data_IF_575031234806
#
_entry.id   IF_575031234806
#
_cell.length_a   1.000
_cell.length_b   1.000
_cell.length_c   1.000
_cell.angle_alpha   90.00
_cell.angle_beta   90.00
_cell.angle_gamma   90.00
#
_symmetry.space_group_name_H-M   'P 1'
#
loop_
_entity.id
_entity.type
_entity.pdbx_description
1 polymer ?
#
# COMPACT_ATOMS: atom_id res chain seq x y z
N UNK A 1 15.50 -0.48 7.92
CA UNK A 1 14.22 -1.46 8.02
C UNK A 1 14.01 -2.12 7.36
N UNK A 2 13.17 -3.31 8.06
CA UNK A 2 12.43 -4.27 7.03
C UNK A 2 11.38 -4.28 7.21
N UNK A 3 10.05 -4.55 5.75
CA UNK A 3 8.79 -4.81 5.98
C UNK A 3 9.14 -5.98 4.93
N UNK A 4 7.73 -6.93 4.85
CA UNK A 4 7.21 -7.60 4.29
C UNK A 4 5.89 -7.64 4.70
N UNK A 5 4.82 -8.55 2.90
CA UNK A 5 3.48 -8.98 3.23
C UNK A 5 2.30 -7.84 3.35
N UNK A 6 3.03 -6.79 2.77
CA UNK A 6 2.06 -5.06 2.58
C UNK A 6 0.53 -5.51 2.19
N UNK A 7 1.18 -6.22 1.29
CA UNK A 7 -0.18 -6.40 0.35
C UNK A 7 -1.52 -5.28 0.14
N UNK A 8 -1.10 -4.11 -0.09
CA UNK A 8 -1.52 -3.21 -0.32
C UNK A 8 -2.78 -2.26 0.94
N UNK A 9 -2.26 -2.96 1.85
CA UNK A 9 -3.13 -2.58 3.04
C UNK A 9 -1.96 -1.15 3.71
N UNK A 10 -2.41 0.11 2.82
CA UNK A 10 -1.76 1.21 2.90
C UNK A 10 -1.81 1.89 3.98
N UNK A 11 -2.96 2.08 5.07
CA UNK A 11 -3.15 2.66 6.48
C UNK A 11 -2.01 1.83 7.43
N UNK A 12 -1.84 0.67 7.09
CA UNK A 12 -0.77 0.12 8.02
C UNK A 12 0.50 0.22 8.21
N UNK A 13 0.74 0.05 6.39
CA UNK A 13 1.76 0.30 6.03
C UNK A 13 2.55 2.35 6.30
N UNK A 14 2.14 2.98 6.26
CA UNK A 14 1.70 4.45 6.10
C UNK A 14 2.01 5.50 7.80
N UNK A 15 1.37 3.82 8.38
CA UNK A 15 1.22 3.52 10.05
C UNK A 15 2.86 3.38 10.38
N UNK A 16 3.21 2.45 10.16
CA UNK A 16 4.86 1.17 10.14
C UNK A 16 5.61 2.80 9.84
N UNK A 17 5.91 3.11 8.77
CA UNK A 17 6.82 4.09 8.29
C UNK A 17 6.64 5.53 9.27
N UNK A 18 5.29 6.17 9.57
CA UNK A 18 5.44 7.24 10.22
C UNK A 18 5.98 6.97 11.63
N UNK A 19 5.81 5.69 12.61
CA UNK A 19 6.42 5.54 13.41
C UNK A 19 7.84 4.83 13.46
N UNK A 20 8.48 4.85 12.36
CA UNK A 20 10.04 4.02 12.00
C UNK A 20 9.83 2.72 13.01
N UNK A 21 8.90 1.89 12.79
CA UNK A 21 8.57 0.73 13.37
C UNK A 21 9.30 1.32 14.81
N UNK A 22 8.48 1.79 15.65
CA UNK A 22 8.35 1.75 16.91
C UNK A 22 9.64 2.77 17.71
N UNK A 23 10.66 3.21 16.25
CA UNK A 23 11.95 3.79 17.22
C UNK A 23 11.97 5.11 17.77
N UNK A 24 10.88 5.41 17.14
CA UNK A 24 10.77 7.33 17.24
C UNK A 24 10.03 7.41 19.17
N UNK A 25 9.18 6.62 19.02
CA UNK A 25 8.37 5.72 20.63
C UNK A 25 9.77 6.14 21.45
N UNK A 26 10.89 4.93 21.19
CA UNK A 26 11.53 4.00 22.05
C UNK A 26 12.68 5.12 22.34
N UNK A 27 13.21 6.30 21.58
CA UNK A 27 13.74 7.62 21.32
C UNK A 27 13.22 8.44 22.41
N UNK A 28 11.67 8.33 22.33
CA UNK A 28 11.61 9.79 23.23
C UNK A 28 11.36 8.91 24.71
N UNK A 29 10.78 7.79 25.11
CA UNK A 29 11.04 6.72 26.16
C UNK A 29 12.37 7.42 26.63
N UNK A 30 13.48 7.00 26.01
CA UNK A 30 15.17 7.34 26.71
C UNK A 30 15.23 8.18 26.98
N UNK A 31 14.91 9.54 25.85
CA UNK A 31 15.03 10.95 26.48
C UNK A 31 14.31 11.33 27.55
N UNK A 32 13.07 11.32 27.71
CA UNK A 32 12.25 11.73 28.74
C UNK A 32 11.75 10.76 29.77
N UNK A 33 11.88 9.57 30.06
CA UNK A 33 11.82 9.15 30.76
C UNK A 33 10.84 9.45 31.81
N UNK A 34 11.05 9.26 32.86
CA UNK A 34 10.10 10.03 34.52
C UNK A 34 10.08 12.03 34.18
N UNK A 35 10.40 12.42 33.05
CA UNK A 35 10.62 13.79 33.32
C UNK A 35 9.37 14.11 32.54
N UNK A 36 8.38 13.77 31.90
CA UNK A 36 6.99 14.16 31.23
C UNK A 36 6.24 13.12 31.45
N UNK A 37 5.06 13.48 31.68
CA UNK A 37 3.51 12.42 31.41
C UNK A 37 3.90 11.22 30.75
N UNK A 38 3.46 10.05 30.74
CA UNK A 38 3.05 9.31 29.73
C UNK A 38 1.72 9.61 28.35
N UNK A 39 1.12 10.59 29.06
CA UNK A 39 0.19 11.51 28.00
C UNK A 39 0.86 12.10 26.89
N UNK A 40 1.85 12.93 27.70
CA UNK A 40 2.80 13.85 27.00
C UNK A 40 3.39 13.36 25.85
N UNK A 41 4.42 11.98 26.63
CA UNK A 41 5.10 11.12 25.50
C UNK A 41 4.11 10.38 23.95
N UNK A 42 3.12 10.18 24.66
CA UNK A 42 2.57 9.90 23.41
C UNK A 42 1.76 10.75 22.76
N UNK A 43 1.50 11.89 23.36
CA UNK A 43 0.96 13.31 22.50
C UNK A 43 2.28 13.57 21.76
N UNK A 44 3.27 13.48 21.89
CA UNK A 44 4.60 13.87 21.11
C UNK A 44 4.73 12.70 20.24
N UNK A 45 4.88 12.10 20.09
CA UNK A 45 4.62 10.47 19.48
C UNK A 45 3.80 10.98 18.15
N UNK A 46 2.79 11.14 18.86
CA UNK A 46 1.59 11.32 17.80
C UNK A 46 1.63 12.72 16.59
N UNK A 47 2.43 13.45 17.33
CA UNK A 47 2.72 14.81 16.48
C UNK A 47 3.87 14.60 15.92
N UNK A 48 4.58 13.80 15.79
CA UNK A 48 5.93 13.41 15.32
C UNK A 48 5.26 12.56 13.85
N UNK A 49 4.27 11.75 14.05
CA UNK A 49 3.75 10.37 13.03
C UNK A 49 2.51 11.34 12.25
N UNK A 50 1.90 12.04 12.92
CA UNK A 50 0.52 12.68 12.10
C UNK A 50 0.40 14.36 12.33
N UNK A 51 1.48 15.14 12.18
CA UNK A 51 1.95 16.92 12.16
C UNK A 51 0.52 17.20 12.11
N UNK A 52 0.04 17.48 10.94
CA UNK A 52 -1.44 18.16 10.69
C UNK A 52 -2.40 18.08 11.21
N UNK A 53 -3.08 16.42 11.30
CA UNK A 53 -3.60 16.09 12.24
C UNK A 53 -3.96 16.44 13.32
N UNK A 54 -2.19 16.22 13.93
CA UNK A 54 -2.97 16.38 15.80
C UNK A 54 -2.12 17.38 15.53
N UNK A 55 -2.19 18.95 14.77
CA UNK A 55 -1.87 20.06 14.89
C UNK A 55 -3.80 20.57 15.18
N UNK A 56 -4.05 20.36 13.89
CA UNK A 56 -5.74 20.52 13.82
C UNK A 56 -6.79 20.59 14.70
N UNK A 57 -6.22 18.97 15.26
CA UNK A 57 -6.80 18.87 16.73
C UNK A 57 -6.61 19.59 18.09
N UNK A 58 -5.30 20.06 17.82
CA UNK A 58 -5.09 20.82 19.08
C UNK A 58 -6.06 22.30 19.00
N UNK A 59 -5.68 22.71 17.71
CA UNK A 59 -6.30 24.39 17.41
C UNK A 59 -7.86 24.25 17.71
N UNK A 60 -8.63 23.10 17.31
CA UNK A 60 -9.85 23.12 17.93
C UNK A 60 -10.41 22.71 19.28
N UNK A 61 -9.41 21.80 20.02
CA UNK A 61 -9.68 22.03 21.07
C UNK A 61 -9.46 23.30 22.17
N UNK A 62 -8.61 24.14 21.32
CA UNK A 62 -8.17 25.67 22.30
C UNK A 62 -9.16 26.30 21.49
N UNK A 63 -10.22 26.38 20.43
CA UNK A 63 -10.71 27.42 20.05
C UNK A 63 -11.80 27.89 21.05
N UNK A 64 -11.76 26.66 22.69
CA UNK A 64 -12.88 27.37 23.41
C UNK A 64 -12.33 28.10 24.49
N UNK A 65 -11.14 28.50 24.58
CA UNK A 65 -10.33 29.01 25.54
C UNK A 65 -10.19 30.27 25.45
N UNK A 66 -10.84 31.19 26.62
CA UNK A 66 -10.80 32.45 26.57
C UNK A 66 -9.33 33.13 25.76
N UNK A 67 -8.21 32.31 26.15
CA UNK A 67 -6.87 33.18 25.47
C UNK A 67 -6.50 32.13 24.36
N UNK A 68 -6.67 31.70 23.26
CA UNK A 68 -6.86 30.67 22.71
C UNK A 68 -5.42 31.43 22.40
N UNK A 69 -4.90 32.56 21.68
CA UNK A 69 -3.53 32.45 21.21
C UNK A 69 -2.33 32.31 22.37
N UNK A 70 -2.86 32.51 23.61
CA UNK A 70 -1.43 32.58 24.46
C UNK A 70 -1.43 30.82 24.88
N UNK A 71 -2.57 30.59 24.85
CA UNK A 71 -2.31 29.04 24.94
C UNK A 71 -2.06 28.47 23.82
N UNK A 72 -2.29 28.56 22.90
CA UNK A 72 -1.55 28.07 21.06
C UNK A 72 -0.06 28.31 21.31
N UNK A 73 0.39 29.62 21.40
CA UNK A 73 1.54 29.64 21.83
C UNK A 73 2.55 29.45 22.73
N UNK A 74 1.89 28.72 24.08
CA UNK A 74 2.48 28.17 24.83
C UNK A 74 2.67 26.64 24.74
N UNK A 75 1.87 25.60 24.32
CA UNK A 75 1.41 24.73 23.49
C UNK A 75 3.05 24.41 22.37
N UNK A 76 2.85 25.56 21.37
CA UNK A 76 4.06 26.08 19.74
C UNK A 76 5.55 25.54 20.72
N UNK A 77 6.20 26.29 21.82
CA UNK A 77 6.46 26.58 22.18
C UNK A 77 7.28 25.54 23.22
N UNK A 78 6.72 24.83 23.86
CA UNK A 78 6.82 22.92 24.16
C UNK A 78 6.85 22.43 23.36
N UNK A 79 6.18 22.06 22.81
CA UNK A 79 6.20 21.60 21.34
C UNK A 79 7.75 21.49 19.99
N UNK A 80 7.91 22.29 19.84
CA UNK A 80 8.96 22.72 19.21
C UNK A 80 10.34 22.57 19.91
N UNK A 81 10.23 22.71 21.34
CA UNK A 81 11.61 21.89 22.23
C UNK A 81 11.48 20.88 21.96
N UNK A 82 10.42 20.15 22.63
CA UNK A 82 10.43 18.60 22.24
C UNK A 82 10.96 18.18 21.56
N UNK A 83 10.47 18.67 20.20
CA UNK A 83 11.22 18.14 18.78
C UNK A 83 12.01 18.57 18.47
N UNK A 84 13.09 19.45 18.71
CA UNK A 84 14.57 19.89 18.38
C UNK A 84 15.02 18.44 19.18
N UNK A 85 14.85 18.49 20.58
CA UNK A 85 15.74 17.45 21.59
C UNK A 85 15.48 15.97 20.76
N UNK A 86 14.51 15.65 20.19
CA UNK A 86 14.20 14.20 19.55
C UNK A 86 14.80 14.25 18.25
N UNK A 87 14.87 15.22 17.69
CA UNK A 87 15.08 15.37 16.34
C UNK A 87 17.27 15.23 16.93
N UNK A 88 17.47 15.49 17.98
CA UNK A 88 19.18 15.61 17.96
C UNK A 88 19.46 14.29 18.38
N UNK A 89 18.32 13.85 19.52
CA UNK A 89 18.66 12.35 19.45
C UNK A 89 18.57 11.24 18.12
N UNK A 90 17.57 11.26 17.22
CA UNK A 90 17.52 10.32 16.00
C UNK A 90 19.01 10.94 15.06
N UNK A 91 19.36 11.79 15.36
CA UNK A 91 20.49 12.30 14.46
C UNK A 91 21.94 12.25 14.79
N UNK A 92 21.90 11.62 16.48
CA UNK A 92 23.02 11.79 16.89
C UNK A 92 24.25 10.71 15.89
N UNK A 93 23.40 9.82 16.21
CA UNK A 93 24.34 8.46 15.15
C UNK A 93 25.19 8.70 13.72
N UNK A 94 24.22 10.09 13.27
CA UNK A 94 24.93 10.34 12.07
C UNK A 94 25.68 11.42 11.75
N UNK A 95 26.87 11.00 10.77
CA UNK A 95 27.63 12.49 10.52
C UNK A 95 26.93 13.72 10.16
N UNK A 96 27.73 14.75 10.62
CA UNK A 96 26.99 16.37 10.56
C UNK A 96 26.93 16.15 8.46
N UNK A 97 27.50 15.90 8.05
CA UNK A 97 26.61 15.52 6.46
C UNK A 97 25.96 15.33 6.04
N UNK A 98 25.77 13.84 6.86
CA UNK A 98 24.16 13.17 6.51
C UNK A 98 23.51 14.06 6.68
N UNK A 99 23.15 14.59 8.26
CA UNK A 99 21.96 14.84 8.10
C UNK A 99 21.87 16.35 7.84
N UNK A 100 22.61 16.88 7.03
CA UNK A 100 22.58 18.45 5.94
C UNK A 100 21.87 18.23 5.06
N UNK A 101 22.21 17.03 4.22
CA UNK A 101 21.47 16.22 3.42
C UNK A 101 20.33 15.96 3.24
N UNK A 102 19.31 15.89 4.91
CA UNK A 102 18.64 15.18 4.59
C UNK A 102 17.61 16.83 5.74
N UNK A 103 17.96 17.74 6.03
CA UNK A 103 17.33 18.76 6.19
C UNK A 103 16.35 19.36 5.51
N UNK A 104 15.18 19.63 5.74
CA UNK A 104 14.41 20.11 4.75
C UNK A 104 14.40 21.81 4.51
N UNK A 105 14.01 21.45 3.17
CA UNK A 105 14.10 22.82 2.11
C UNK A 105 13.73 23.63 2.95
N UNK A 106 13.93 25.22 2.95
CA UNK A 106 13.45 26.65 3.87
C UNK A 106 13.80 26.52 5.42
N UNK A 107 13.99 25.37 5.89
CA UNK A 107 14.23 25.73 7.53
C UNK A 107 15.87 25.46 7.31
N UNK A 108 16.36 24.49 6.37
CA UNK A 108 17.58 23.72 6.35
C UNK A 108 18.46 24.84 7.24
N UNK A 109 19.10 25.55 7.32
CA UNK A 109 19.52 26.63 8.18
C UNK A 109 19.27 26.53 9.64
N UNK A 110 17.95 26.57 9.74
CA UNK A 110 17.54 27.12 11.12
C UNK A 110 17.50 25.56 11.94
N UNK A 111 17.49 24.17 11.37
CA UNK A 111 17.21 23.15 11.86
C UNK A 111 19.36 22.58 11.75
N UNK A 112 19.64 23.07 10.78
CA UNK A 112 21.15 22.89 11.18
C UNK A 112 21.71 23.44 12.64
N UNK A 113 21.35 24.95 12.53
CA UNK A 113 21.58 25.58 13.78
C UNK A 113 20.74 25.22 15.07
N UNK A 114 20.08 24.59 15.56
CA UNK A 114 19.31 24.27 16.58
C UNK A 114 19.78 22.70 17.25
N UNK A 115 20.44 22.46 15.73
CA UNK A 115 20.44 20.78 15.79
C UNK A 115 22.34 20.91 16.46
N UNK A 116 23.29 21.82 16.54
CA UNK A 116 24.64 21.77 16.45
C UNK A 116 25.25 22.57 17.27
N UNK A 117 24.34 23.33 18.08
CA UNK A 117 24.78 24.70 18.85
C UNK A 117 24.67 24.07 20.50
N UNK A 118 24.92 23.10 20.73
CA UNK A 118 24.80 22.62 21.85
C UNK A 118 26.24 23.39 22.89
N UNK A 119 26.24 23.80 24.08
CA UNK A 119 27.26 24.70 24.98
C UNK A 119 26.46 25.14 25.71
N UNK A 120 26.80 24.96 27.20
CA UNK A 120 26.44 25.15 28.96
C UNK A 120 26.76 27.11 28.62
N UNK A 121 26.57 27.53 27.95
CA UNK A 121 26.80 29.13 27.47
C UNK A 121 25.17 29.85 27.59
N UNK A 122 24.93 29.85 28.50
CA UNK A 122 23.80 31.40 28.77
C UNK A 122 23.50 32.04 27.70
N UNK A 123 24.16 32.57 26.81
CA UNK A 123 24.29 33.60 25.66
C UNK A 123 23.20 32.42 24.53
N UNK A 124 23.55 31.45 24.28
CA UNK A 124 22.82 30.22 23.51
C UNK A 124 21.76 29.83 23.91
N UNK A 125 21.48 29.82 25.04
CA UNK A 125 20.11 29.40 25.45
C UNK A 125 19.36 30.48 25.51
N UNK A 126 19.54 31.56 25.52
CA UNK A 126 18.66 33.13 25.21
C UNK A 126 18.58 33.18 23.31
N UNK A 127 19.44 32.60 22.78
CA UNK A 127 19.66 32.52 21.39
C UNK A 127 18.72 31.71 20.95
N UNK A 128 18.10 30.42 21.38
CA UNK A 128 17.33 29.31 21.10
C UNK A 128 16.03 30.15 21.22
N UNK A 129 16.33 30.65 22.39
CA UNK A 129 14.43 31.20 23.12
C UNK A 129 14.29 31.90 21.90
N UNK A 130 15.17 32.79 21.24
CA UNK A 130 14.57 34.05 20.29
C UNK A 130 14.65 33.43 19.32
N UNK A 131 14.88 32.30 18.35
CA UNK A 131 14.85 31.28 17.49
C UNK A 131 13.45 31.12 17.24
N UNK A 132 12.95 30.51 18.51
CA UNK A 132 11.69 29.82 18.95
C UNK A 132 10.33 30.63 18.81
N UNK A 133 10.82 31.96 19.51
CA UNK A 133 9.93 32.67 19.82
C UNK A 133 9.48 33.66 18.25
N UNK A 134 10.65 33.69 17.34
CA UNK A 134 10.54 34.06 16.25
C UNK A 134 9.57 33.91 15.33
N UNK A 135 9.64 32.09 14.99
CA UNK A 135 9.05 31.31 14.19
C UNK A 135 7.66 31.48 14.72
N UNK A 136 7.42 31.63 16.13
CA UNK A 136 5.89 31.56 16.76
C UNK A 136 5.11 32.68 16.08
N UNK A 137 6.23 33.94 16.44
CA UNK A 137 5.65 35.39 15.93
C UNK A 137 5.15 35.60 14.44
N UNK A 138 5.99 35.06 13.49
CA UNK A 138 5.78 34.88 12.00
C UNK A 138 4.84 33.68 11.95
N UNK A 139 3.98 33.25 12.72
CA UNK A 139 3.24 32.21 12.34
C UNK A 139 3.70 31.32 11.47
N UNK A 140 5.02 31.24 11.40
CA UNK A 140 5.77 29.73 10.73
C UNK A 140 5.66 28.62 11.90
N UNK A 141 5.22 28.00 12.89
CA UNK A 141 5.28 27.14 13.80
C UNK A 141 4.53 26.15 13.20
N UNK A 142 3.53 25.95 12.60
CA UNK A 142 3.03 24.58 11.66
C UNK A 142 4.35 24.02 10.47
N UNK A 143 4.33 25.16 9.75
CA UNK A 143 5.38 24.80 8.85
C UNK A 143 6.75 23.86 9.40
N UNK A 144 7.06 24.53 10.66
CA UNK A 144 8.22 24.13 11.60
C UNK A 144 8.05 23.08 11.85
N UNK A 145 7.21 22.57 12.16
CA UNK A 145 6.70 21.03 13.14
C UNK A 145 6.31 20.21 11.81
N UNK A 146 5.99 20.20 11.28
CA UNK A 146 5.84 19.27 10.04
C UNK A 146 7.53 19.23 9.27
N UNK A 147 7.96 20.54 9.11
CA UNK A 147 9.70 19.96 8.50
C UNK A 147 10.58 18.84 9.29
N UNK A 148 10.55 19.80 10.67
CA UNK A 148 11.01 19.06 11.64
C UNK A 148 10.48 17.70 12.20
N UNK A 149 9.55 17.08 11.54
CA UNK A 149 8.71 15.95 12.21
C UNK A 149 9.07 14.70 10.94
N UNK A 150 9.43 15.51 9.86
CA UNK A 150 9.79 14.87 8.29
C UNK A 150 11.35 14.41 8.68
N UNK A 151 12.19 15.22 9.26
CA UNK A 151 13.50 14.88 9.34
C UNK A 151 13.83 14.18 10.36
N UNK A 152 12.91 14.04 11.41
CA UNK A 152 12.49 12.76 12.50
C UNK A 152 12.62 11.40 11.95
N UNK A 153 11.87 11.41 11.15
CA UNK A 153 10.83 10.36 10.26
C UNK A 153 11.87 9.73 9.48
N UNK A 154 13.24 11.05 8.76
CA UNK A 154 13.74 10.22 7.62
C UNK A 154 15.03 9.61 8.15
N UNK A 155 15.76 10.73 9.81
CA UNK A 155 16.19 9.85 10.10
C UNK A 155 16.00 8.53 11.08
N UNK A 156 14.92 8.08 11.42
CA UNK A 156 14.48 7.51 11.87
C UNK A 156 14.51 6.17 11.43
N UNK A 157 14.58 6.33 10.05
CA UNK A 157 14.45 5.16 8.80
C UNK A 157 15.48 5.93 8.42
N UNK A 158 16.55 4.90 8.14
CA UNK A 158 17.87 5.60 7.32
C UNK A 158 17.94 4.79 5.56
N UNK A 159 17.60 3.57 5.63
CA UNK A 159 17.17 2.69 4.34
C UNK A 159 15.68 1.88 5.03
N UNK A 160 15.30 1.72 4.01
CA UNK A 160 14.24 0.66 3.54
C UNK A 160 14.34 -0.40 2.96
N UNK A 161 14.02 -1.49 3.39
CA UNK A 161 14.08 -2.97 2.75
C UNK A 161 13.04 -3.61 2.72
N UNK A 162 12.28 -3.31 1.14
CA UNK A 162 11.03 -4.18 0.81
C UNK A 162 11.23 -5.15 0.66
N UNK A 163 10.67 -6.27 1.61
CA UNK A 163 10.88 -8.13 1.13
C UNK A 163 9.40 -8.90 0.74
N UNK A 164 8.81 -8.01 -0.73
CA UNK A 164 8.01 -8.16 -1.31
C UNK A 164 6.38 -8.12 -0.87
N UNK A 165 5.92 -9.33 -1.42
CA UNK A 165 4.46 -8.62 -1.54
C UNK A 165 3.58 -7.42 -1.10
N UNK A 166 4.09 -6.60 -1.79
CA UNK A 166 3.65 -5.40 -2.15
C UNK A 166 2.10 -5.36 -2.81
N UNK A 167 1.62 -6.20 -3.47
CA UNK A 167 0.65 -6.44 -4.30
C UNK A 167 -0.42 -7.06 -4.02
N UNK A 168 -1.38 -7.15 -4.60
CA UNK A 168 -2.89 -7.92 -3.71
C UNK A 168 -3.36 -7.85 -2.69
N UNK A 169 -4.59 -8.45 -2.23
CA UNK A 169 -5.45 -8.17 -1.31
C UNK A 169 -5.83 -6.62 -0.92
N UNK A 170 -5.16 -5.93 -0.36
CA UNK A 170 -5.70 -4.34 -0.44
C UNK A 170 -5.37 -3.73 -1.57
N UNK A 171 -6.62 -2.34 -1.56
CA UNK A 171 -6.49 -1.67 -2.76
C UNK A 171 -5.39 -0.44 -2.97
N UNK A 172 -4.36 0.04 -1.73
CA UNK A 172 -3.47 0.80 -1.55
C UNK A 172 -2.18 0.59 -2.66
N UNK A 173 -2.36 -0.72 -3.01
CA UNK A 173 -0.44 -0.71 -3.92
C UNK A 173 -0.07 0.02 -5.16
N UNK A 174 -0.71 0.86 -4.94
CA UNK A 174 -0.85 2.19 -6.22
C UNK A 174 -0.13 3.03 -5.44
N UNK A 175 -1.12 3.88 -4.51
CA UNK A 175 -0.21 4.44 -3.32
C UNK A 175 1.18 4.34 -2.45
N UNK A 176 0.98 3.03 -2.32
CA UNK A 176 2.40 2.52 -1.63
C UNK A 176 3.29 2.54 -2.43
N UNK A 177 3.41 1.84 -3.97
CA UNK A 177 4.50 2.23 -4.45
C UNK A 177 4.93 3.63 -4.67
N UNK A 178 3.56 4.73 -5.05
CA UNK A 178 4.18 6.38 -5.33
C UNK A 178 5.07 6.56 -3.73
N UNK A 179 4.81 6.46 -2.32
CA UNK A 179 5.36 6.70 -1.47
C UNK A 179 6.61 5.84 -1.58
N UNK A 180 6.70 4.61 -1.76
CA UNK A 180 8.18 3.92 -2.06
C UNK A 180 9.56 4.75 -2.83
N UNK A 181 8.59 4.97 -4.29
CA UNK A 181 9.47 5.75 -4.98
C UNK A 181 9.70 7.33 -4.63
N UNK A 182 9.60 7.48 -3.58
CA UNK A 182 9.75 9.13 -2.86
C UNK A 182 10.83 8.44 -2.00
N UNK A 183 10.64 7.60 -1.87
CA UNK A 183 11.79 7.27 -0.61
C UNK A 183 13.21 7.58 -0.71
N UNK A 184 13.61 8.52 0.30
CA UNK A 184 15.05 8.89 -0.11
C UNK A 184 16.27 7.52 -0.17
N UNK A 185 16.39 6.36 -0.05
CA UNK A 185 16.94 5.30 -0.15
C UNK A 185 16.31 3.88 0.32
N UNK A 186 15.75 3.50 -0.54
CA UNK A 186 15.08 1.72 -1.03
C UNK A 186 15.71 0.96 -1.59
N UNK A 187 15.25 -0.08 -1.30
CA UNK A 187 15.54 -1.25 -2.33
C UNK A 187 14.46 -2.40 -2.19
N UNK A 188 13.92 -3.03 -3.20
CA UNK A 188 13.08 -3.68 -2.40
C UNK A 188 13.63 -5.41 -3.25
N UNK A 189 12.80 -6.26 -2.92
CA UNK A 189 13.12 -7.46 -3.51
C UNK A 189 11.63 -8.47 -3.50
N UNK A 190 10.92 -8.21 -4.72
CA UNK A 190 9.83 -8.98 -5.17
C UNK A 190 9.49 -10.30 -4.58
N UNK A 191 7.72 -10.50 -4.30
CA UNK A 191 7.34 -11.54 -3.62
C UNK A 191 6.61 -12.11 -4.72
N UNK A 192 6.33 -13.40 -4.59
CA UNK A 192 5.32 -13.99 -5.69
C UNK A 192 4.41 -13.13 -6.08
N UNK A 193 3.61 -12.42 -5.43
CA UNK A 193 2.85 -11.73 -5.52
C UNK A 193 2.82 -10.61 -6.98
N UNK A 194 3.73 -9.91 -6.33
CA UNK A 194 4.69 -8.61 -7.12
C UNK A 194 5.18 -9.50 -8.44
N UNK A 195 5.61 -10.69 -8.65
CA UNK A 195 6.01 -11.04 -10.10
C UNK A 195 4.88 -11.94 -11.08
N UNK A 196 4.11 -11.83 -10.39
CA UNK A 196 2.74 -12.07 -11.17
C UNK A 196 2.06 -10.39 -11.96
N UNK A 197 1.93 -9.22 -11.27
CA UNK A 197 1.81 -8.28 -11.64
C UNK A 197 3.10 -7.62 -12.53
N UNK A 198 4.20 -8.05 -12.50
CA UNK A 198 5.47 -8.15 -13.81
C UNK A 198 5.02 -8.58 -14.30
N UNK A 199 4.89 -9.68 -14.63
CA UNK A 199 4.50 -11.00 -15.75
C UNK A 199 3.06 -10.21 -16.42
N UNK A 200 2.13 -9.68 -16.02
CA UNK A 200 1.09 -8.70 -16.38
C UNK A 200 1.56 -7.64 -17.04
N UNK A 201 2.34 -6.79 -16.47
CA UNK A 201 2.29 -5.88 -17.12
C UNK A 201 3.52 -5.68 -18.53
N UNK A 202 4.01 -6.96 -18.49
CA UNK A 202 5.13 -7.51 -19.60
C UNK A 202 4.41 -7.87 -20.73
N UNK A 203 2.49 -7.99 -20.55
CA UNK A 203 2.13 -8.74 -21.50
C UNK A 203 1.93 -10.26 -21.48
N UNK A 204 1.93 -10.61 -20.28
CA UNK A 204 1.83 -12.40 -20.24
C UNK A 204 0.24 -12.58 -19.80
N UNK A 205 -0.17 -13.17 -20.52
CA UNK A 205 -2.00 -13.46 -20.20
C UNK A 205 -1.90 -14.25 -19.18
N UNK A 206 -1.40 -14.90 -18.45
CA UNK A 206 -1.75 -16.08 -17.74
C UNK A 206 -1.70 -15.12 -16.75
N UNK A 207 -0.62 -14.43 -16.44
CA UNK A 207 0.00 -13.44 -15.06
C UNK A 207 -1.60 -12.59 -15.30
N UNK A 208 -1.56 -11.88 -16.67
CA UNK A 208 -3.15 -11.01 -16.37
C UNK A 208 -4.29 -11.52 -16.14
N UNK A 209 -4.74 -12.95 -16.35
CA UNK A 209 -5.89 -13.21 -15.81
C UNK A 209 -5.45 -13.69 -14.35
N UNK A 210 -4.41 -14.41 -13.79
CA UNK A 210 -4.24 -14.33 -12.39
C UNK A 210 -4.44 -13.04 -11.77
N UNK A 211 -3.99 -11.93 -11.80
CA UNK A 211 -4.12 -10.70 -11.35
C UNK A 211 -5.29 -10.46 -11.10
N UNK A 212 -6.02 -9.96 -12.15
CA UNK A 212 -7.18 -9.88 -12.30
C UNK A 212 -8.36 -10.95 -11.34
N UNK A 213 -8.29 -12.18 -11.27
CA UNK A 213 -8.66 -12.99 -10.67
C UNK A 213 -8.63 -12.62 -8.74
N UNK A 214 -7.44 -12.56 -9.09
CA UNK A 214 -6.85 -12.16 -7.29
C UNK A 214 -7.80 -11.08 -7.03
N UNK A 215 -7.66 -10.01 -7.82
CA UNK A 215 -8.36 -8.39 -7.57
C UNK A 215 -9.69 -8.74 -7.24
N UNK A 216 -10.71 -9.57 -8.64
CA UNK A 216 -12.15 -10.13 -8.15
C UNK A 216 -12.40 -10.83 -6.80
N UNK A 217 -11.60 -11.64 -6.49
CA UNK A 217 -11.53 -12.56 -4.92
C UNK A 217 -11.72 -11.19 -3.62
N UNK A 218 -10.67 -10.34 -3.91
CA UNK A 218 -10.55 -9.80 -2.75
C UNK A 218 -11.41 -8.50 -3.02
N UNK A 219 -12.17 -8.18 -3.92
CA UNK A 219 -12.81 -7.30 -4.48
C UNK A 219 -11.83 -5.79 -4.62
N UNK A 220 -10.74 -5.57 -5.16
CA UNK A 220 -10.07 -4.57 -5.33
C UNK A 220 -10.07 -4.50 -7.26
N UNK A 221 -10.84 -4.64 -7.65
CA UNK A 221 -11.11 -4.24 -9.21
C UNK A 221 -10.76 -2.61 -9.65
N UNK A 222 -10.87 -2.02 -8.33
CA UNK A 222 -10.66 -0.32 -8.64
C UNK A 222 -9.44 -0.20 -8.43
N UNK A 223 -8.20 -0.86 -8.33
CA UNK A 223 -7.37 -0.63 -7.95
C UNK A 223 -6.41 -1.41 -9.54
N UNK A 224 -6.99 -1.95 -10.24
CA UNK A 224 -6.86 -1.50 -11.75
C UNK A 224 -7.39 -0.70 -12.41
N UNK A 225 -8.88 -0.29 -12.06
CA UNK A 225 -9.21 0.57 -12.81
C UNK A 225 -8.78 1.92 -12.57
N UNK A 226 -8.74 2.24 -11.40
CA UNK A 226 -8.54 3.83 -11.26
C UNK A 226 -7.05 4.16 -10.76
N UNK A 227 -6.84 2.54 -9.98
CA UNK A 227 -5.04 2.59 -9.70
C UNK A 227 -4.32 2.73 -10.99
N UNK A 228 -4.56 1.72 -11.91
CA UNK A 228 -3.78 2.01 -12.73
C UNK A 228 -4.31 1.63 -14.08
N UNK A 229 -5.53 2.49 -14.22
CA UNK A 229 -5.83 2.49 -15.48
C UNK A 229 -6.06 2.03 -16.56
N UNK A 230 -6.28 0.44 -16.02
CA UNK A 230 -6.74 -0.67 -17.03
C UNK A 230 -7.93 -0.68 -17.02
N UNK A 231 -8.57 -1.20 -18.09
CA UNK A 231 -10.05 -0.98 -18.62
C UNK A 231 -10.24 -2.72 -18.47
N UNK A 232 -11.07 -2.93 -17.61
CA UNK A 232 -11.77 -4.33 -17.49
C UNK A 232 -12.95 -4.21 -18.15
N UNK A 233 -13.53 -3.34 -18.68
CA UNK A 233 -15.29 -3.67 -19.66
C UNK A 233 -15.57 -4.36 -19.93
N UNK A 234 -14.65 -4.43 -20.86
CA UNK A 234 -14.82 -5.89 -21.94
C UNK A 234 -14.97 -7.32 -21.28
N UNK A 235 -14.09 -7.75 -20.30
CA UNK A 235 -14.53 -9.12 -19.43
C UNK A 235 -15.71 -8.43 -18.74
N UNK A 236 -16.12 -7.42 -18.13
CA UNK A 236 -16.90 -7.47 -17.25
C UNK A 236 -18.96 -8.03 -17.65
N UNK A 237 -18.88 -6.93 -19.18
CA UNK A 237 -20.11 -6.82 -20.15
C UNK A 237 -19.88 -8.57 -20.72
N UNK A 238 -18.79 -9.25 -21.09
CA UNK A 238 -18.98 -10.92 -21.75
C UNK A 238 -19.28 -11.48 -20.42
N UNK A 239 -19.02 -11.39 -19.16
CA UNK A 239 -19.15 -12.04 -17.57
C UNK A 239 -20.47 -12.35 -17.28
N UNK A 240 -20.96 -10.48 -17.34
CA UNK A 240 -22.36 -10.58 -17.45
C UNK A 240 -23.68 -11.40 -18.40
N UNK A 241 -23.22 -11.49 -19.67
CA UNK A 241 -23.80 -12.03 -20.97
C UNK A 241 -23.16 -13.70 -21.01
N UNK A 242 -22.37 -14.06 -20.73
CA UNK A 242 -22.44 -15.22 -20.27
C UNK A 242 -22.78 -16.44 -19.51
N UNK A 243 -23.13 -15.50 -18.21
CA UNK A 243 -23.57 -15.85 -17.31
C UNK A 243 -25.07 -14.82 -16.14
N UNK A 244 -25.68 -14.82 -17.33
CA UNK A 244 -26.65 -14.05 -17.49
C UNK A 244 -27.99 -14.74 -16.18
N UNK A 245 -27.87 -16.08 -16.25
CA UNK A 245 -28.86 -16.64 -15.50
C UNK A 245 -28.20 -17.84 -14.06
N UNK A 246 -27.41 -17.21 -13.84
CA UNK A 246 -26.04 -17.57 -12.70
C UNK A 246 -25.42 -16.78 -11.67
N UNK A 247 -25.85 -16.66 -10.70
CA UNK A 247 -25.23 -15.46 -9.60
C UNK A 247 -23.75 -16.05 -9.21
N UNK A 248 -23.29 -17.19 -9.45
CA UNK A 248 -21.89 -16.92 -9.28
C UNK A 248 -21.78 -17.20 -7.67
N UNK A 249 -22.39 -17.54 -7.00
CA UNK A 249 -22.29 -17.66 -5.70
C UNK A 249 -20.94 -18.58 -5.17
N UNK A 250 -20.32 -19.21 -5.42
CA UNK A 250 -19.24 -19.84 -5.03
C UNK A 250 -17.69 -19.04 -5.32
N UNK A 251 -18.38 -17.78 -6.37
CA UNK A 251 -17.08 -16.79 -6.67
C UNK A 251 -17.38 -15.55 -5.84
N UNK A 252 -18.23 -15.68 -4.99
CA UNK A 252 -18.22 -14.52 -4.08
C UNK A 252 -17.44 -13.83 -3.51
N UNK A 253 -16.93 -12.35 -3.80
CA UNK A 253 -15.80 -12.08 -3.23
C UNK A 253 -15.37 -11.82 -1.78
N UNK A 254 -14.23 -11.94 -1.31
CA UNK A 254 -14.12 -12.52 0.05
C UNK A 254 -13.19 -11.01 0.74
N UNK A 255 -14.30 -9.63 0.90
CA UNK A 255 -14.22 -8.75 1.27
C UNK A 255 -14.62 -8.25 2.96
N UNK A 256 -14.15 -7.80 3.77
CA UNK A 256 -14.33 -7.33 4.72
C UNK A 256 -15.82 -6.32 5.14
N UNK A 257 -15.19 -5.67 3.94
CA UNK A 257 -16.36 -4.83 3.10
C UNK A 257 -18.19 -4.90 2.66
N UNK A 258 -17.69 -6.38 2.74
CA UNK A 258 -18.79 -6.88 1.56
C UNK A 258 -20.37 -6.25 2.19
N UNK A 259 -20.61 -5.54 2.95
CA UNK A 259 -21.74 -4.85 3.64
C UNK A 259 -22.19 -3.83 3.05
N UNK A 260 -21.43 -2.92 2.49
CA UNK A 260 -21.24 -2.11 1.36
C UNK A 260 -21.94 -2.10 0.33
N UNK A 261 -22.01 -3.42 -0.68
CA UNK A 261 -22.31 -3.23 -2.21
C UNK A 261 -23.45 -3.87 -1.45
N UNK A 262 -23.93 -3.53 -2.92
CA UNK A 262 -25.93 -4.21 -2.93
C UNK A 262 -25.54 -5.76 -3.45
N UNK A 263 -26.46 -6.67 -3.36
CA UNK A 263 -26.33 -8.11 -3.75
C UNK A 263 -26.16 -7.78 -5.40
N UNK A 264 -26.52 -6.85 -6.13
CA UNK A 264 -26.67 -6.82 -7.64
C UNK A 264 -24.71 -6.47 -8.03
N UNK A 265 -24.19 -5.93 -7.04
CA UNK A 265 -22.51 -5.12 -7.40
C UNK A 265 -21.73 -6.87 -7.04
N UNK A 266 -22.39 -7.59 -5.68
CA UNK A 266 -21.47 -8.75 -5.58
C UNK A 266 -22.12 -9.71 -6.39
N UNK A 267 -23.09 -10.08 -7.29
CA UNK A 267 -23.02 -10.85 -8.53
C UNK A 267 -22.28 -10.24 -9.61
N UNK A 268 -21.98 -9.20 -10.00
CA UNK A 268 -21.24 -9.07 -10.97
C UNK A 268 -20.31 -9.17 -10.90
N UNK A 269 -19.25 -9.00 -9.74
CA UNK A 269 -18.00 -9.05 -9.45
C UNK A 269 -17.62 -11.02 -9.57
N UNK A 270 -18.81 -11.71 -9.19
CA UNK A 270 -18.85 -12.68 -9.02
C UNK A 270 -18.51 -13.51 -10.38
N UNK A 271 -19.45 -13.02 -11.56
CA UNK A 271 -19.09 -13.07 -12.63
C UNK A 271 -18.19 -12.76 -13.68
N UNK A 272 -17.72 -11.83 -13.23
CA UNK A 272 -16.28 -11.49 -13.29
C UNK A 272 -15.12 -12.80 -13.17
N UNK A 273 -15.24 -12.84 -11.84
CA UNK A 273 -13.84 -13.51 -11.24
C UNK A 273 -14.73 -14.92 -11.13
N UNK A 274 -15.97 -15.78 -11.53
CA UNK A 274 -15.65 -16.67 -12.53
C UNK A 274 -15.27 -16.89 -13.79
N UNK A 275 -15.40 -15.91 -14.40
CA UNK A 275 -15.12 -16.12 -16.17
C UNK A 275 -13.53 -15.95 -16.18
N UNK A 276 -12.95 -14.68 -15.99
CA UNK A 276 -11.63 -14.72 -15.62
C UNK A 276 -11.01 -16.07 -15.01
N UNK A 277 -11.45 -16.49 -14.05
CA UNK A 277 -10.90 -18.12 -13.56
C UNK A 277 -11.04 -19.14 -14.65
N UNK A 278 -11.81 -19.07 -15.41
CA UNK A 278 -12.11 -20.30 -16.64
C UNK A 278 -10.83 -19.85 -17.72
N UNK A 279 -10.66 -18.64 -17.76
CA UNK A 279 -9.77 -18.10 -18.77
C UNK A 279 -8.07 -18.40 -18.31
N UNK A 280 -8.02 -18.25 -17.28
CA UNK A 280 -7.32 -18.24 -16.23
C UNK A 280 -6.71 -20.51 -16.53
N UNK A 281 -7.75 -20.52 -16.17
CA UNK A 281 -6.97 -22.81 -16.21
C UNK A 281 -6.84 -22.76 -17.59
N UNK A 282 -7.85 -21.99 -18.35
CA UNK A 282 -7.57 -22.39 -20.08
C UNK A 282 -6.17 -21.44 -19.74
N UNK A 283 -5.29 -20.61 -20.02
CA UNK A 283 -4.54 -20.30 -20.20
C UNK A 283 -3.44 -20.68 -19.36
N UNK A 284 -2.96 -21.44 -17.91
CA UNK A 284 -2.02 -21.64 -17.62
C UNK A 284 -2.03 -23.71 -18.42
N UNK A 285 -2.75 -24.05 -18.87
CA UNK A 285 -3.12 -25.20 -19.39
C UNK A 285 -2.80 -25.20 -20.57
N UNK A 286 -2.71 -24.55 -21.66
CA UNK A 286 -1.70 -24.66 -22.64
C UNK A 286 -0.46 -24.02 -22.00
N UNK A 287 0.08 -22.90 -21.15
CA UNK A 287 1.21 -22.86 -20.38
C UNK A 287 1.88 -24.31 -20.44
N UNK A 288 1.30 -25.34 -19.63
CA UNK A 288 1.68 -26.52 -18.96
C UNK A 288 1.66 -27.47 -20.21
N UNK A 289 0.65 -27.48 -20.94
CA UNK A 289 1.04 -28.63 -22.25
C UNK A 289 2.50 -27.87 -23.19
N UNK A 290 2.75 -26.77 -22.93
CA UNK A 290 3.27 -26.11 -24.07
C UNK A 290 5.16 -26.28 -23.34
N UNK A 291 5.02 -26.54 -21.69
CA UNK A 291 5.71 -26.57 -21.49
C UNK A 291 6.09 -27.97 -20.25
N UNK A 292 6.25 -28.95 -20.59
CA UNK A 292 6.48 -30.27 -19.87
C UNK A 292 7.54 -30.61 -19.20
N UNK A 293 8.68 -29.57 -19.24
CA UNK A 293 9.27 -29.64 -18.51
C UNK A 293 9.27 -28.90 -16.84
N UNK A 294 8.79 -28.38 -17.09
CA UNK A 294 7.71 -27.75 -15.85
C UNK A 294 6.87 -28.66 -14.92
N UNK A 295 6.81 -30.00 -15.20
CA UNK A 295 6.02 -31.19 -14.36
C UNK A 295 4.94 -30.86 -13.99
N UNK A 296 4.06 -30.08 -14.51
CA UNK A 296 2.89 -29.28 -13.90
C UNK A 296 1.32 -30.57 -14.15
N UNK A 297 1.85 -31.27 -14.79
CA UNK A 297 0.74 -32.29 -15.44
C UNK A 297 -0.61 -32.29 -14.69
N UNK A 298 -0.30 -32.27 -13.24
CA UNK A 298 -0.84 -32.59 -12.05
C UNK A 298 -2.07 -31.20 -12.00
N UNK A 299 -2.07 -30.54 -12.32
CA UNK A 299 -2.45 -29.39 -12.58
C UNK A 299 -3.68 -29.11 -13.36
N UNK A 300 -3.27 -30.02 -14.37
CA UNK A 300 -4.48 -30.23 -15.45
C UNK A 300 -5.75 -30.80 -14.99
N UNK A 301 -6.95 -29.83 -14.68
CA UNK A 301 -8.28 -30.20 -14.48
C UNK A 301 -9.27 -30.42 -15.45
N UNK A 302 -9.22 -29.32 -16.51
CA UNK A 302 -10.34 -28.79 -17.18
C UNK A 302 -10.54 -30.36 -17.88
N UNK A 303 -9.42 -30.82 -18.38
CA UNK A 303 -9.87 -32.29 -19.26
C UNK A 303 -9.94 -33.74 -18.14
N UNK A 304 -10.18 -33.71 -17.02
CA UNK A 304 -10.87 -34.33 -15.91
C UNK A 304 -12.04 -34.32 -15.46
N UNK A 305 -12.52 -33.31 -16.02
CA UNK A 305 -14.15 -32.80 -15.93
C UNK A 305 -15.10 -33.71 -16.94
N UNK A 306 -15.77 -34.56 -15.72
CA UNK A 306 -16.98 -35.03 -16.35
C UNK A 306 -18.18 -34.18 -16.24
N UNK A 307 -18.28 -33.71 -17.09
CA UNK A 307 -19.77 -32.19 -17.47
C UNK A 307 -20.94 -32.77 -18.05
N UNK A 308 -21.35 -34.36 -17.72
CA UNK A 308 -22.56 -35.17 -17.57
C UNK A 308 -22.73 -35.33 -16.06
N UNK A 309 -21.56 -35.80 -15.60
CA UNK A 309 -21.94 -36.24 -14.11
C UNK A 309 -21.60 -35.41 -13.22
N UNK A 310 -21.25 -34.13 -13.55
CA UNK A 310 -20.93 -32.77 -12.45
C UNK A 310 -19.61 -33.10 -11.40
N UNK A 311 -18.85 -34.33 -12.43
CA UNK A 311 -17.46 -34.49 -11.69
C UNK A 311 -16.43 -34.12 -11.99
N UNK A 312 -15.24 -34.38 -11.26
CA UNK A 312 -13.76 -33.88 -11.09
C UNK A 312 -12.67 -35.30 -10.42
N UNK A 313 -12.09 -35.49 -11.56
CA UNK A 313 -11.33 -36.68 -10.86
C UNK A 313 -9.75 -36.12 -10.28
N UNK A 314 -9.23 -35.63 -9.21
CA UNK A 314 -8.29 -34.91 -8.18
C UNK A 314 -7.48 -36.44 -7.86
N UNK A 315 -5.98 -36.41 -8.27
CA UNK A 315 -5.07 -37.45 -7.66
C UNK A 315 -5.92 -38.67 -7.39
N UNK A 316 -7.03 -39.26 -8.48
CA UNK A 316 -7.34 -40.75 -8.64
C UNK A 316 -8.59 -40.57 -7.62
N UNK A 317 -9.22 -39.36 -7.02
CA UNK A 317 -10.34 -39.62 -6.17
C UNK A 317 -11.43 -38.67 -7.13
N UNK A 318 -12.61 -39.44 -7.10
CA UNK A 318 -13.36 -38.74 -7.97
C UNK A 318 -14.53 -37.70 -6.55
N UNK A 319 -14.68 -36.15 -7.41
CA UNK A 319 -14.67 -35.24 -6.60
C UNK A 319 -16.00 -34.41 -7.38
N UNK A 320 -17.69 -34.55 -6.72
CA UNK A 320 -18.58 -33.53 -6.96
C UNK A 320 -18.17 -31.92 -7.07
N UNK A 321 -18.57 -31.72 -8.68
CA UNK A 321 -18.22 -29.76 -9.07
C UNK A 321 -19.68 -29.04 -7.87
N UNK A 322 -19.11 -28.21 -7.16
CA UNK A 322 -20.15 -27.39 -6.39
C UNK A 322 -20.82 -26.31 -7.81
N UNK A 323 -20.15 -26.56 -8.50
CA UNK A 323 -20.32 -25.47 -10.02
C UNK A 323 -20.24 -26.29 -11.08
N UNK A 324 -21.47 -26.33 -11.85
CA UNK A 324 -21.55 -26.83 -13.37
C UNK A 324 -22.05 -26.34 -14.21
N UNK A 325 -21.95 -24.91 -14.34
CA UNK A 325 -22.44 -24.19 -15.48
C UNK A 325 -20.89 -23.56 -15.94
N UNK A 326 -20.05 -23.96 -17.02
CA UNK A 326 -18.78 -23.54 -17.62
C UNK A 326 -19.51 -23.63 -19.08
N UNK A 327 -20.17 -22.86 -19.50
CA UNK A 327 -20.69 -22.71 -21.57
C UNK A 327 -19.63 -22.39 -22.03
N UNK A 328 -18.41 -21.77 -21.90
CA UNK A 328 -17.23 -21.35 -22.71
C UNK A 328 -16.25 -22.73 -22.72
N UNK A 329 -16.11 -23.86 -22.31
CA UNK A 329 -15.53 -24.58 -22.37
C UNK A 329 -16.07 -26.05 -23.43
N UNK A 330 -15.37 -25.90 -24.13
CA UNK A 330 -15.00 -27.46 -25.30
C UNK A 330 -14.84 -28.19 -24.42
N UNK A 331 -15.81 -29.47 -24.69
CA UNK A 331 -15.25 -30.96 -23.95
C UNK A 331 -14.03 -31.53 -24.94
N UNK A 332 -14.25 -31.22 -26.54
CA UNK A 332 -13.33 -32.03 -27.33
C UNK A 332 -11.53 -31.29 -26.81
N UNK A 333 -12.21 -29.57 -26.42
CA UNK A 333 -10.59 -28.88 -26.41
C UNK A 333 -10.81 -27.82 -25.40
N UNK A 334 -10.87 -28.38 -24.14
CA UNK A 334 -11.24 -28.05 -23.02
C UNK A 334 -10.28 -26.57 -22.39
N UNK A 335 -8.60 -26.25 -22.97
CA UNK A 335 -8.05 -25.65 -22.35
C UNK A 335 -8.38 -24.46 -23.88
N UNK A 336 -8.85 -24.56 -25.34
CA UNK A 336 -8.61 -23.87 -25.98
C UNK A 336 -9.62 -22.90 -25.50
N UNK A 337 -9.80 -21.08 -25.76
CA UNK A 337 -10.18 -20.11 -26.00
C UNK A 337 -11.41 -20.31 -26.65
N UNK A 338 -12.40 -19.42 -26.50
CA UNK A 338 -13.41 -19.21 -27.49
C UNK A 338 -12.62 -18.23 -28.46
N UNK A 339 -13.55 -17.21 -29.85
CA UNK A 339 -12.83 -15.98 -30.14
C UNK A 339 -13.66 -14.61 -29.55
N UNK A 340 -14.43 -15.04 -28.42
CA UNK A 340 -14.67 -13.71 -27.75
C UNK A 340 -13.77 -13.93 -26.66
N UNK A 341 -13.39 -14.87 -26.04
CA UNK A 341 -12.13 -15.10 -24.65
C UNK A 341 -10.98 -13.95 -25.29
N UNK A 342 -10.80 -15.12 -26.58
CA UNK A 342 -9.35 -14.67 -27.30
C UNK A 342 -9.43 -12.81 -27.47
N UNK A 343 -10.38 -12.54 -27.52
CA UNK A 343 -10.64 -11.12 -27.79
C UNK A 343 -10.46 -9.94 -26.84
N UNK A 344 -11.11 -10.60 -25.66
CA UNK A 344 -11.07 -10.06 -24.59
C UNK A 344 -9.53 -9.90 -23.87
N UNK A 345 -9.06 -11.07 -24.08
CA UNK A 345 -7.41 -11.79 -23.38
C UNK A 345 -6.70 -10.34 -24.27
N UNK A 346 -6.78 -10.33 -25.55
CA UNK A 346 -6.00 -9.63 -26.35
C UNK A 346 -6.53 -8.04 -25.78
N UNK A 347 -7.21 -7.54 -25.33
CA UNK A 347 -7.95 -6.37 -24.82
C UNK A 347 -7.30 -6.07 -23.89
N UNK A 348 -7.30 -6.81 -23.11
CA UNK A 348 -6.99 -6.75 -21.31
C UNK A 348 -5.40 -6.38 -21.53
N UNK A 349 -4.47 -7.29 -22.36
CA UNK A 349 -3.08 -7.44 -22.55
C UNK A 349 -2.83 -6.32 -22.68
N UNK A 350 -3.45 -5.44 -23.74
CA UNK A 350 -3.38 -3.96 -24.69
C UNK A 350 -3.60 -3.25 -23.64
N UNK A 351 -4.48 -3.44 -22.50
CA UNK A 351 -4.50 -2.45 -21.43
C UNK A 351 -3.76 -2.31 -20.23
N UNK A 352 -2.92 -3.61 -20.06
CA UNK A 352 -1.69 -3.61 -18.98
C UNK A 352 -0.81 -3.20 -19.73
N UNK A 353 -0.23 -3.33 -21.00
CA UNK A 353 1.05 -2.86 -21.48
C UNK A 353 1.14 -1.26 -21.68
N UNK A 354 -0.51 -0.43 -21.61
CA UNK A 354 -0.05 0.64 -21.88
C UNK A 354 -0.36 1.44 -20.75
N UNK A 355 -0.56 0.92 -19.68
CA UNK A 355 -0.63 1.59 -18.38
C UNK A 355 0.74 1.70 -18.02
N UNK A 356 0.81 3.19 -18.19
CA UNK A 356 1.90 3.78 -17.82
C UNK A 356 2.32 4.02 -16.11
N UNK A 357 1.41 4.44 -15.45
CA UNK A 357 1.22 4.15 -14.05
C UNK A 357 2.19 3.08 -13.51
N UNK A 358 1.47 1.81 -14.32
CA UNK A 358 1.98 0.24 -13.64
C UNK A 358 2.97 0.52 -14.09
N UNK A 359 3.55 0.70 -15.51
CA UNK A 359 4.77 0.62 -16.01
C UNK A 359 6.00 1.34 -15.27
N UNK A 360 5.58 2.58 -14.99
CA UNK A 360 6.46 3.16 -13.82
C UNK A 360 6.82 2.46 -12.70
N UNK A 361 5.43 2.03 -11.97
CA UNK A 361 6.05 1.46 -10.91
C UNK A 361 6.88 0.03 -10.47
N UNK A 362 6.91 -0.66 -11.93
CA UNK A 362 7.36 -2.15 -11.94
C UNK A 362 8.96 -2.17 -12.26
N UNK A 363 8.90 -1.23 -13.36
CA UNK A 363 10.39 -0.66 -14.04
C UNK A 363 11.20 0.38 -13.01
#
# INVERSE_FOLDING_TARGET
MFLSDIHGEYEAFIHILNNGSGIIKSKIEELYKNSITEHDRKELATLIYYPEEKMNLVKKTFEKEENYENVLNEWYRIMLYRLIEVSRAVSSKYTRSKVRKALPKGFDYIIDELLHSQGEDRNKEKYYKQIIESIIDLNRADAFIIAISDLIKRMAIDHLHIIGDIYDRGPGAPIIMDKLMEFHSLDIQWGNHDILWMGAASGNEACIANVIRICSRYDNLATLEEGYGINIRPLSMFAINTYADDECKNFFPKSKELSRYSNSDKIIISKIHKAISVIQFKLEGQLIKKHPEYKMKDRLFLDKIDFEKGTVIVNGKEYELNDKNFPTIDKKNPYKLSEEETEIVERLKNSFIHSEKLNTHIN
#
